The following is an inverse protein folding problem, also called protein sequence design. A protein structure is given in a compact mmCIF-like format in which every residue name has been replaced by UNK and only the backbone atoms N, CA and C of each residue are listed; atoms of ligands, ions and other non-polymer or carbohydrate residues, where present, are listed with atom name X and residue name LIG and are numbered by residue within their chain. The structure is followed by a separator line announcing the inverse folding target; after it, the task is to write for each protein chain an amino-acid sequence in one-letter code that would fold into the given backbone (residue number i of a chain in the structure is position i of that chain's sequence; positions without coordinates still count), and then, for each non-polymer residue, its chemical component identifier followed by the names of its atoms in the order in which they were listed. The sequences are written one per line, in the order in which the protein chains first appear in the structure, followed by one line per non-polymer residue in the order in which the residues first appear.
data_IF_934153131870
#
_entry.id   IF_934153131870
#
_cell.length_a   1.000
_cell.length_b   1.000
_cell.length_c   1.000
_cell.angle_alpha   90.00
_cell.angle_beta   90.00
_cell.angle_gamma   90.00
#
_symmetry.space_group_name_H-M   'P 1'
#
loop_
_entity.id
_entity.type
_entity.pdbx_description
1 polymer ?
#
# COMPACT_ATOMS: atom_id res chain seq x y z
N UNK A 1 -5.37 -9.71 -20.53
CA UNK A 1 -4.21 -10.21 -20.59
C UNK A 1 -3.69 -9.43 -19.39
N UNK A 2 -3.24 -10.21 -17.99
CA UNK A 2 -2.84 -9.08 -17.04
C UNK A 2 -1.02 -9.65 -16.94
N UNK A 3 -0.95 -7.87 -16.88
CA UNK A 3 0.28 -8.04 -16.73
C UNK A 3 0.76 -8.04 -15.67
N UNK A 4 2.53 -8.54 -15.03
CA UNK A 4 2.93 -9.45 -14.00
C UNK A 4 3.39 -8.03 -13.81
N UNK A 5 2.75 -7.24 -12.66
CA UNK A 5 3.63 -6.09 -12.10
C UNK A 5 4.66 -6.88 -10.86
N UNK A 6 6.01 -5.84 -10.77
CA UNK A 6 6.67 -5.87 -9.77
C UNK A 6 6.35 -5.34 -8.62
N UNK A 7 6.55 -6.03 -7.24
CA UNK A 7 6.79 -5.41 -6.31
C UNK A 7 6.94 -4.48 -5.87
N UNK A 8 5.94 -3.18 -5.52
CA UNK A 8 6.04 -1.67 -4.89
C UNK A 8 5.86 -1.87 -3.42
N UNK A 9 6.33 -0.67 -2.75
CA UNK A 9 6.32 -0.57 -1.38
C UNK A 9 4.80 -0.92 -0.64
N UNK A 10 4.13 -1.29 0.36
CA UNK A 10 3.12 -1.41 1.08
C UNK A 10 2.41 -0.28 1.30
N UNK A 11 3.58 0.78 1.77
CA UNK A 11 2.47 1.96 1.72
C UNK A 11 1.83 2.50 0.87
N UNK A 12 0.76 3.02 0.86
CA UNK A 12 -0.11 3.64 -0.14
C UNK A 12 0.78 4.98 -0.74
N UNK A 13 0.53 4.98 -2.18
CA UNK A 13 1.02 5.82 -3.17
C UNK A 13 2.24 6.25 -3.08
N UNK A 14 3.58 4.72 -3.00
CA UNK A 14 4.71 4.46 -3.13
C UNK A 14 4.92 3.58 -3.55
N UNK A 15 5.55 4.44 -5.26
CA UNK A 15 6.07 3.20 -5.77
C UNK A 15 7.42 2.33 -5.79
N UNK A 16 7.98 2.57 -5.06
CA UNK A 16 9.68 2.19 -4.90
C UNK A 16 9.50 0.66 -4.98
N UNK A 17 10.31 0.32 -5.76
CA UNK A 17 10.44 -1.24 -6.06
C UNK A 17 10.58 -1.90 -4.90
N UNK A 18 11.00 -3.30 -4.59
CA UNK A 18 10.85 -3.94 -3.09
C UNK A 18 11.08 -5.67 -3.45
N UNK A 19 11.44 -6.44 -2.83
CA UNK A 19 11.80 -7.91 -2.78
C UNK A 19 10.38 -8.46 -2.87
N UNK A 20 9.31 -8.10 -2.19
CA UNK A 20 7.73 -8.81 -1.99
C UNK A 20 7.23 -8.18 -1.45
N UNK A 21 5.84 -8.37 -2.29
CA UNK A 21 4.40 -7.81 -1.85
C UNK A 21 4.49 -7.94 -0.32
N UNK A 22 3.95 -6.33 -0.17
CA UNK A 22 4.05 -6.78 1.61
C UNK A 22 5.75 -5.28 2.48
N UNK A 23 6.54 -5.97 1.51
CA UNK A 23 7.47 -4.99 2.08
C UNK A 23 7.47 -3.32 2.26
N UNK A 24 7.88 -2.77 3.41
CA UNK A 24 8.18 -1.29 3.29
C UNK A 24 9.16 -0.68 2.96
N UNK A 25 9.54 0.06 1.63
CA UNK A 25 11.12 0.45 1.63
C UNK A 25 11.64 1.16 2.89
N UNK A 26 12.70 1.00 2.47
CA UNK A 26 13.66 1.76 3.73
C UNK A 26 13.62 3.21 3.96
N UNK A 27 13.20 4.14 2.88
CA UNK A 27 12.57 5.16 3.04
C UNK A 27 11.13 5.78 3.80
N UNK A 28 10.79 5.07 3.79
CA UNK A 28 9.11 4.84 3.98
C UNK A 28 9.23 4.25 5.67
N UNK A 29 10.14 3.11 6.07
CA UNK A 29 10.55 2.67 7.47
C UNK A 29 11.33 3.73 7.94
N UNK A 30 12.25 4.82 7.48
CA UNK A 30 13.02 5.39 8.35
C UNK A 30 11.74 7.22 8.63
N UNK A 31 11.08 7.32 7.67
CA UNK A 31 10.05 8.68 7.49
C UNK A 31 8.94 8.02 8.47
N UNK A 32 8.76 7.39 8.40
CA UNK A 32 6.86 6.24 8.83
C UNK A 32 7.12 5.23 10.35
N UNK A 33 8.35 5.17 10.47
CA UNK A 33 8.49 3.81 11.68
C UNK A 33 7.93 3.82 13.22
N UNK A 34 8.16 5.12 13.72
CA UNK A 34 7.78 4.93 15.15
C UNK A 34 5.89 5.27 14.62
N UNK A 35 5.33 5.42 13.34
CA UNK A 35 4.02 5.50 13.62
C UNK A 35 3.72 4.05 12.82
N UNK A 36 4.23 2.85 12.32
CA UNK A 36 3.92 1.69 11.97
C UNK A 36 3.29 0.82 12.89
N UNK A 37 2.11 0.62 12.76
CA UNK A 37 1.93 -0.01 14.17
C UNK A 37 2.64 -1.50 13.56
N UNK A 38 3.03 -2.27 14.07
CA UNK A 38 3.49 -3.87 14.53
C UNK A 38 2.37 -4.48 15.01
N UNK A 39 1.72 -5.38 14.29
CA UNK A 39 0.99 -6.66 14.36
C UNK A 39 0.78 -7.62 14.18
N UNK A 40 1.54 -8.54 15.40
CA UNK A 40 2.11 -9.72 16.18
C UNK A 40 1.54 -10.84 15.45
N UNK A 41 -0.25 -11.01 15.15
CA UNK A 41 -0.98 -11.77 14.64
C UNK A 41 -1.47 -11.58 13.42
N UNK A 42 -0.94 -10.34 12.74
CA UNK A 42 -1.21 -9.83 11.32
C UNK A 42 -0.89 -11.14 10.26
N UNK A 43 -1.23 -10.84 9.16
CA UNK A 43 -0.14 -11.45 8.09
C UNK A 43 0.61 -10.34 7.06
N UNK A 44 1.13 -10.68 6.37
CA UNK A 44 1.76 -9.78 5.46
C UNK A 44 0.69 -9.97 4.32
N UNK A 45 0.39 -8.40 3.93
CA UNK A 45 -0.64 -8.31 2.86
C UNK A 45 0.09 -8.50 1.66
N UNK A 46 -1.01 -8.92 0.64
CA UNK A 46 -0.60 -9.54 -0.93
C UNK A 46 -1.03 -8.17 -1.59
N UNK A 47 -0.20 -8.84 -3.06
CA UNK A 47 -0.84 -7.69 -4.19
C UNK A 47 -2.17 -7.08 -4.46
N UNK A 48 -3.09 -8.41 -4.15
CA UNK A 48 -4.97 -8.12 -4.05
C UNK A 48 -4.98 -7.53 -3.31
N UNK A 49 -4.99 -7.78 -1.97
CA UNK A 49 -5.16 -6.59 -0.72
C UNK A 49 -4.66 -5.48 -0.92
N UNK A 50 -3.25 -5.04 -1.42
CA UNK A 50 -3.53 -3.95 -1.85
C UNK A 50 -4.05 -3.39 -2.59
N UNK A 51 -3.80 -3.91 -4.04
CA UNK A 51 -4.86 -3.28 -5.15
C UNK A 51 -6.24 -3.32 -4.31
N UNK A 52 -6.93 -4.18 -3.61
CA UNK A 52 -8.57 -3.45 -2.80
C UNK A 52 -8.12 -2.29 -1.97
N UNK A 53 -7.08 -2.37 -1.12
CA UNK A 53 -6.94 -1.09 -0.24
C UNK A 53 -6.99 0.31 -0.83
N UNK A 54 -6.20 0.45 -2.26
CA UNK A 54 -5.94 1.63 -3.19
C UNK A 54 -7.08 2.10 -3.57
N UNK A 55 -7.62 0.90 -4.46
CA UNK A 55 -9.08 1.08 -5.36
C UNK A 55 -9.98 2.09 -4.08
N UNK A 56 -10.85 1.28 -2.92
CA UNK A 56 -10.91 1.92 -1.52
C UNK A 56 -10.60 3.08 -1.60
N UNK A 57 -9.77 3.37 -1.53
CA UNK A 57 -9.01 4.90 -1.15
C UNK A 57 -9.07 5.64 -2.46
N UNK A 58 -8.95 5.60 -3.42
CA UNK A 58 -9.45 6.10 -4.50
C UNK A 58 -11.17 6.68 -4.84
N UNK A 59 -11.56 5.56 -4.84
CA UNK A 59 -13.36 5.70 -4.69
C UNK A 59 -13.93 6.52 -3.69
N UNK A 60 -13.31 6.45 -1.89
CA UNK A 60 -13.86 6.78 -1.39
C UNK A 60 -13.62 9.04 -1.56
N UNK A 61 -11.95 9.04 -1.83
CA UNK A 61 -12.30 10.72 -2.66
C UNK A 61 -12.77 10.71 -3.83
N UNK A 62 -12.72 9.66 -4.72
CA UNK A 62 -13.99 10.22 -5.81
C UNK A 62 -15.27 10.79 -5.35
N UNK A 63 -15.95 10.12 -3.99
CA UNK A 63 -16.37 10.38 -3.73
C UNK A 63 -17.02 11.65 -2.72
N UNK A 64 -15.79 12.01 -2.31
CA UNK A 64 -15.85 13.55 -1.52
C UNK A 64 -15.66 14.41 -2.04
N UNK A 65 -14.82 14.61 -3.65
CA UNK A 65 -14.43 15.29 -4.61
C UNK A 65 -16.11 15.58 -4.94
N UNK A 66 -17.16 14.54 -5.45
CA UNK A 66 -18.46 15.11 -5.73
C UNK A 66 -19.51 15.49 -4.90
N UNK A 67 -19.07 15.76 -3.31
CA UNK A 67 -19.73 16.34 -3.14
C UNK A 67 -19.32 18.38 -2.23
N UNK A 68 -19.51 18.83 -3.79
CA UNK A 68 -18.99 20.30 -3.94
C UNK A 68 -20.47 20.98 -4.57
#
# INVERSE_FOLDING_TARGET
MSQLALPSCALPGCHTPVGAWGDVCDGCVAACGPLLRHNPGGHRITQAEIDARDRETAAAYAMQGRVS
#
